data_IF_397940579416
#
_entry.id   IF_397940579416
#
_cell.length_a   1.000
_cell.length_b   1.000
_cell.length_c   1.000
_cell.angle_alpha   90.00
_cell.angle_beta   90.00
_cell.angle_gamma   90.00
#
_symmetry.space_group_name_H-M   'P 1'
#
loop_
_entity.id
_entity.type
_entity.pdbx_description
1 polymer ?
#
# COMPACT_ATOMS: atom_id res chain seq x y z
N UNK A 1 26.54 12.14 16.52
CA UNK A 1 27.31 10.28 16.26
C UNK A 1 26.37 9.43 17.31
N UNK A 2 26.66 9.40 18.91
CA UNK A 2 25.88 9.06 19.61
C UNK A 2 24.56 8.81 19.45
N UNK A 3 23.93 9.74 19.25
CA UNK A 3 22.00 9.77 18.70
C UNK A 3 22.04 8.75 17.75
N UNK A 4 22.76 9.43 16.52
CA UNK A 4 22.22 7.91 15.20
C UNK A 4 22.48 6.72 15.21
N UNK A 5 23.99 6.57 15.90
CA UNK A 5 23.99 5.13 16.41
C UNK A 5 22.81 4.53 17.26
N UNK A 6 22.15 5.02 18.12
CA UNK A 6 20.97 4.44 19.13
C UNK A 6 19.87 4.79 18.40
N UNK A 7 19.73 5.73 16.87
CA UNK A 7 18.87 5.21 16.52
C UNK A 7 18.72 4.04 15.69
N UNK A 8 19.74 3.86 15.43
CA UNK A 8 20.31 2.70 14.10
C UNK A 8 20.06 1.60 15.17
N UNK A 9 20.67 1.05 16.36
CA UNK A 9 20.32 -0.06 17.24
C UNK A 9 18.83 -0.06 17.52
N UNK A 10 17.89 1.07 17.80
CA UNK A 10 16.51 0.81 18.05
C UNK A 10 16.06 0.62 16.51
N UNK A 11 16.24 0.87 15.43
CA UNK A 11 15.12 0.93 13.79
C UNK A 11 15.65 -1.02 13.97
N UNK A 12 17.20 -1.26 14.17
CA UNK A 12 17.46 -2.56 13.55
C UNK A 12 17.10 -3.87 14.33
N UNK A 13 16.62 -3.48 15.95
CA UNK A 13 15.88 -4.41 16.89
C UNK A 13 14.84 -4.25 16.79
N UNK A 14 13.98 -2.79 16.06
CA UNK A 14 12.52 -3.38 15.79
C UNK A 14 12.31 -4.30 14.62
N UNK A 15 13.29 -3.84 13.79
CA UNK A 15 13.28 -4.78 12.39
C UNK A 15 13.37 -6.37 12.63
N UNK A 16 14.31 -6.07 13.49
CA UNK A 16 14.30 -7.92 14.33
C UNK A 16 12.86 -8.40 14.93
N UNK A 17 12.80 -7.73 15.74
CA UNK A 17 11.38 -8.12 16.67
C UNK A 17 10.42 -8.86 15.38
N UNK A 18 9.61 -7.25 14.00
CA UNK A 18 8.77 -7.86 13.70
C UNK A 18 9.49 -8.70 12.94
N UNK A 19 10.51 -9.33 12.40
CA UNK A 19 10.29 -10.16 11.12
C UNK A 19 10.58 -11.64 12.35
N UNK A 20 10.90 -11.94 13.19
CA UNK A 20 11.07 -12.85 14.04
C UNK A 20 9.64 -13.01 14.90
N UNK A 21 8.58 -12.01 14.65
CA UNK A 21 7.32 -12.04 15.13
C UNK A 21 6.84 -12.06 16.58
N UNK A 22 8.05 -11.50 17.18
CA UNK A 22 8.51 -11.67 18.54
C UNK A 22 7.61 -10.37 19.05
N UNK A 23 6.70 -9.51 18.35
CA UNK A 23 5.84 -8.68 18.98
C UNK A 23 4.55 -9.32 17.82
N UNK A 24 3.14 -9.75 18.89
CA UNK A 24 2.13 -9.76 18.21
C UNK A 24 1.78 -8.82 17.50
N UNK A 25 1.26 -8.71 15.73
CA UNK A 25 0.52 -8.19 14.73
C UNK A 25 -0.61 -7.34 16.05
N UNK A 26 -1.30 -7.62 16.61
CA UNK A 26 -2.03 -7.07 17.67
C UNK A 26 -1.64 -5.50 18.19
N UNK A 27 -0.17 -5.63 18.74
CA UNK A 27 0.22 -4.88 19.20
C UNK A 27 1.01 -4.09 18.26
N UNK A 28 1.37 -4.41 17.10
CA UNK A 28 2.17 -3.60 15.94
C UNK A 28 0.37 -2.31 15.19
N UNK A 29 -0.16 -3.13 15.28
CA UNK A 29 -1.61 -2.59 15.11
C UNK A 29 -1.83 -1.25 15.71
N UNK A 30 -2.45 -1.46 17.12
CA UNK A 30 -2.44 -0.72 18.09
C UNK A 30 -0.98 0.90 18.30
N UNK A 31 0.03 0.15 18.11
CA UNK A 31 1.08 1.19 17.87
C UNK A 31 0.89 2.46 16.80
N UNK A 32 0.51 1.62 15.53
CA UNK A 32 0.13 2.38 14.18
C UNK A 32 -1.38 3.77 14.55
N UNK A 33 -1.86 2.65 15.29
CA UNK A 33 -3.00 3.43 15.10
C UNK A 33 -3.37 4.44 16.14
N UNK A 34 -2.59 4.33 17.55
CA UNK A 34 -2.48 5.80 18.40
C UNK A 34 -1.26 6.24 18.46
N UNK A 35 -0.84 6.34 17.03
CA UNK A 35 0.51 7.14 16.31
C UNK A 35 1.72 7.33 16.84
N UNK A 36 1.98 5.79 17.78
CA UNK A 36 3.22 5.71 18.22
C UNK A 36 4.35 5.34 17.52
N UNK A 37 3.96 4.83 16.34
CA UNK A 37 4.82 4.30 15.79
C UNK A 37 5.06 4.90 13.94
N UNK A 38 3.84 4.90 13.35
CA UNK A 38 4.24 5.24 12.28
C UNK A 38 4.76 6.42 12.22
N UNK A 39 4.52 8.06 12.88
CA UNK A 39 5.38 8.84 12.71
C UNK A 39 6.97 8.82 12.89
N UNK A 40 7.31 8.20 13.31
CA UNK A 40 8.73 7.65 13.76
C UNK A 40 9.84 7.10 12.59
N UNK A 41 8.84 5.97 12.07
CA UNK A 41 8.72 5.31 10.78
C UNK A 41 8.88 6.13 9.94
N UNK A 42 8.13 7.18 9.57
CA UNK A 42 8.46 7.85 8.30
C UNK A 42 9.19 9.18 8.32
N UNK A 43 10.04 9.62 9.55
CA UNK A 43 10.83 10.38 10.10
C UNK A 43 12.25 9.50 9.51
N UNK A 44 12.10 8.81 10.48
CA UNK A 44 13.43 7.53 9.65
C UNK A 44 13.30 7.05 8.50
N UNK A 45 12.56 7.07 7.57
CA UNK A 45 12.53 7.23 6.16
C UNK A 45 13.15 8.06 5.47
N UNK A 46 12.88 9.25 5.72
CA UNK A 46 13.58 10.89 5.47
C UNK A 46 14.31 10.93 5.91
N UNK A 47 15.49 10.42 6.88
CA UNK A 47 16.42 11.00 7.28
C UNK A 47 17.54 11.07 6.14
N UNK A 48 18.29 12.75 6.23
CA UNK A 48 18.86 13.25 5.65
C UNK A 48 20.38 12.51 5.12
N UNK A 49 20.76 11.84 6.29
CA UNK A 49 22.38 11.70 6.26
C UNK A 49 23.02 10.62 6.35
N UNK A 50 22.34 9.84 7.18
CA UNK A 50 22.51 8.36 7.26
C UNK A 50 22.04 7.48 6.60
N UNK A 51 22.59 6.63 5.98
CA UNK A 51 22.56 5.43 4.59
C UNK A 51 21.74 4.80 5.40
N UNK A 52 22.49 3.65 5.82
CA UNK A 52 21.78 2.42 7.35
C UNK A 52 20.77 2.76 7.89
N UNK A 53 20.40 4.27 8.24
CA UNK A 53 19.00 4.35 9.11
C UNK A 53 18.31 4.54 7.79
N UNK A 54 18.38 4.94 7.00
CA UNK A 54 16.97 4.74 5.94
C UNK A 54 16.95 3.09 5.20
N UNK A 55 17.96 2.84 5.18
CA UNK A 55 18.09 1.28 4.62
C UNK A 55 17.29 0.28 5.90
N UNK A 56 17.71 0.48 7.01
CA UNK A 56 16.85 0.00 8.31
C UNK A 56 15.25 0.21 8.86
N UNK A 57 15.30 1.24 8.26
CA UNK A 57 13.95 2.29 7.77
C UNK A 57 13.04 1.23 7.17
N UNK A 58 13.64 1.41 5.50
CA UNK A 58 12.98 0.58 4.63
C UNK A 58 12.28 -1.48 5.20
N UNK A 59 13.70 -1.62 5.40
CA UNK A 59 13.52 -2.64 6.32
C UNK A 59 12.55 -3.27 7.65
N UNK A 60 12.27 -2.18 8.38
CA UNK A 60 10.70 -2.45 9.23
C UNK A 60 9.69 -2.26 8.67
N UNK A 61 9.44 -1.07 7.67
CA UNK A 61 8.42 -1.15 7.13
C UNK A 61 7.99 -2.13 6.07
N UNK A 62 8.77 -3.13 5.30
CA UNK A 62 9.12 -4.32 4.84
C UNK A 62 8.52 -5.38 5.77
N UNK A 63 8.43 -5.25 6.97
CA UNK A 63 8.62 -6.36 7.80
C UNK A 63 6.91 -6.06 8.50
N UNK A 64 6.95 -4.93 8.74
CA UNK A 64 4.88 -4.05 9.30
C UNK A 64 4.53 -4.42 8.13
N UNK A 65 4.63 -4.20 6.93
CA UNK A 65 3.22 -4.53 5.52
C UNK A 65 3.59 -5.93 5.34
N UNK A 66 4.84 -6.79 5.73
CA UNK A 66 3.61 -8.25 5.74
C UNK A 66 3.56 -8.98 6.98
N UNK A 67 3.42 -8.11 8.20
CA UNK A 67 3.06 -8.70 9.91
C UNK A 67 1.31 -8.16 9.49
N UNK A 68 1.37 -7.32 9.30
CA UNK A 68 0.34 -6.00 9.46
C UNK A 68 -0.93 -5.65 8.38
N UNK A 69 -0.06 -5.38 7.16
CA UNK A 69 -0.11 -4.32 6.09
C UNK A 69 -1.51 -4.86 5.71
N UNK A 70 -2.35 -5.78 5.38
CA UNK A 70 -3.83 -6.21 5.35
C UNK A 70 -4.78 -5.82 6.17
N UNK A 71 -4.31 -5.30 7.50
CA UNK A 71 -4.99 -4.82 8.83
C UNK A 71 -4.93 -3.38 8.82
N UNK A 72 -4.12 -2.64 8.12
CA UNK A 72 -3.76 -1.37 8.17
C UNK A 72 -4.68 -0.75 7.65
N UNK A 73 -5.43 0.46 8.62
CA UNK A 73 -6.16 1.53 7.69
C UNK A 73 -5.93 2.13 6.70
N UNK A 74 -6.93 2.42 6.41
CA UNK A 74 -6.23 3.73 4.59
C UNK A 74 -5.35 4.77 5.34
N UNK A 75 -5.27 5.21 6.05
CA UNK A 75 -4.64 6.61 6.05
C UNK A 75 -2.95 6.03 6.34
N UNK A 76 -2.70 5.20 7.47
CA UNK A 76 -1.18 4.72 7.18
C UNK A 76 -0.45 4.27 6.14
N UNK A 77 -1.52 3.66 5.20
CA UNK A 77 -1.30 2.94 4.18
C UNK A 77 -1.31 4.67 3.09
N UNK A 78 -1.95 5.50 2.93
CA UNK A 78 -1.23 6.70 2.34
C UNK A 78 -0.62 7.80 2.24
N UNK A 79 0.01 7.29 4.23
CA UNK A 79 1.32 8.15 4.05
C UNK A 79 2.71 7.25 3.93
N UNK A 80 2.83 5.90 3.86
CA UNK A 80 3.65 5.00 4.15
C UNK A 80 3.88 4.88 2.49
N UNK A 81 3.19 4.59 1.45
CA UNK A 81 3.58 4.35 -0.26
C UNK A 81 4.55 5.09 -0.48
N UNK A 82 4.03 7.09 -0.19
CA UNK A 82 4.48 8.01 -0.78
C UNK A 82 6.20 7.79 -0.19
N UNK A 83 6.27 7.95 1.01
CA UNK A 83 7.62 7.95 1.90
C UNK A 83 8.74 6.74 1.25
N UNK A 84 7.22 5.74 0.78
CA UNK A 84 8.89 4.60 0.09
C UNK A 84 8.69 4.73 -1.01
N UNK A 85 8.05 5.26 -1.85
CA UNK A 85 8.53 5.99 -3.29
C UNK A 85 9.53 6.83 -3.47
N UNK A 86 9.63 7.53 -2.60
CA UNK A 86 10.58 8.89 -2.23
C UNK A 86 11.91 7.75 -2.27
N UNK A 87 12.26 6.83 -1.76
CA UNK A 87 13.28 6.27 -1.64
C UNK A 87 13.93 5.60 -2.77
N UNK A 88 13.14 5.08 -3.60
CA UNK A 88 13.77 4.90 -5.36
C UNK A 88 14.51 5.53 -5.80
N UNK A 89 14.41 6.94 -5.60
CA UNK A 89 15.25 7.91 -5.99
C UNK A 89 16.90 8.18 -4.63
N UNK A 90 16.83 7.22 -3.97
CA UNK A 90 18.17 7.19 -3.14
C UNK A 90 18.64 7.04 -3.98
N UNK A 91 20.47 8.04 -3.34
CA UNK A 91 21.38 8.03 -3.77
C UNK A 91 22.22 6.48 -3.53
N UNK A 92 21.58 5.62 -3.03
CA UNK A 92 22.41 3.95 -2.15
C UNK A 92 21.10 3.24 -3.01
N UNK A 93 22.02 2.66 -3.82
CA UNK A 93 21.07 1.68 -4.41
C UNK A 93 20.79 0.14 -3.33
N UNK A 94 21.25 0.46 -2.24
CA UNK A 94 20.85 -0.65 -0.93
C UNK A 94 19.79 -0.20 -0.42
N UNK A 95 19.34 0.99 -0.52
CA UNK A 95 18.25 1.80 -0.15
C UNK A 95 16.81 1.53 -0.76
N UNK A 96 17.28 1.99 -2.23
CA UNK A 96 16.35 1.41 -3.23
C UNK A 96 15.80 0.40 -3.37
N UNK A 97 16.94 -0.65 -3.35
CA UNK A 97 16.25 -1.81 -3.14
C UNK A 97 15.55 -2.38 -2.29
N UNK A 98 15.99 -2.07 -1.18
CA UNK A 98 14.90 -1.96 0.44
C UNK A 98 14.03 -1.74 0.04
N UNK A 99 13.36 -0.24 -0.71
CA UNK A 99 12.63 0.23 -0.86
C UNK A 99 11.40 -0.95 -2.39
N UNK A 100 12.03 -1.10 -2.90
CA UNK A 100 11.50 -1.99 -3.82
C UNK A 100 10.56 -3.10 -2.76
N UNK A 101 11.59 -3.78 -2.37
CA UNK A 101 11.43 -5.09 -1.34
C UNK A 101 9.90 -4.57 -0.44
N UNK A 102 10.24 -3.36 0.56
CA UNK A 102 8.61 -3.07 0.55
C UNK A 102 7.60 -2.48 -0.08
N UNK A 103 7.78 -2.07 -1.15
CA UNK A 103 6.81 -1.62 -1.83
C UNK A 103 6.19 -3.08 -2.71
N UNK A 104 6.96 -4.01 -2.94
CA UNK A 104 6.42 -5.36 -3.18
C UNK A 104 5.55 -5.80 -2.11
N UNK A 105 5.69 -5.68 -1.04
CA UNK A 105 4.89 -6.12 0.42
C UNK A 105 3.54 -5.46 0.59
N UNK A 106 4.05 -4.21 0.17
CA UNK A 106 2.82 -3.32 0.29
C UNK A 106 1.60 -4.00 -0.49
N UNK A 107 2.30 -3.89 -1.99
CA UNK A 107 1.21 -4.67 -3.22
C UNK A 107 0.43 -5.42 -2.75
N UNK A 108 1.09 -6.58 -1.83
CA UNK A 108 0.35 -7.86 -1.42
C UNK A 108 -0.21 -7.68 -0.72
N UNK A 109 -0.51 -6.60 0.38
CA UNK A 109 -1.51 -6.11 1.23
C UNK A 109 -3.13 -5.63 0.23
N UNK A 110 -2.97 -5.27 -0.64
CA UNK A 110 -3.80 -4.80 -1.84
C UNK A 110 -4.88 -5.57 -1.48
N UNK A 111 -6.25 -5.03 -1.61
CA UNK A 111 -7.70 -5.75 -1.84
C UNK A 111 -8.20 -5.22 -3.07
N UNK A 112 -8.84 -6.03 -3.34
CA UNK A 112 -9.83 -5.61 -4.73
C UNK A 112 -10.83 -3.73 -4.79
N UNK A 113 -10.59 -3.59 -3.19
CA UNK A 113 -11.21 -2.29 -2.92
C UNK A 113 -10.53 -1.01 -2.84
N UNK A 114 -9.23 -1.06 -3.16
CA UNK A 114 -7.82 -0.33 -3.04
C UNK A 114 -8.32 0.69 -4.84
N UNK A 115 -8.26 2.15 -4.53
CA UNK A 115 -8.68 3.04 -5.32
C UNK A 115 -7.77 2.67 -7.15
N UNK A 116 -8.10 3.24 -7.73
CA UNK A 116 -7.23 2.81 -9.64
C UNK A 116 -6.50 4.00 -9.36
N UNK A 117 -6.95 5.10 -9.03
CA UNK A 117 -6.46 6.27 -9.37
C UNK A 117 -5.32 6.07 -8.33
N UNK A 118 -5.04 5.29 -7.13
CA UNK A 118 -3.80 5.88 -6.45
C UNK A 118 -3.18 4.35 -6.60
N UNK A 119 -3.24 3.55 -7.32
CA UNK A 119 -2.60 2.19 -7.80
C UNK A 119 -2.05 3.04 -8.95
N UNK A 120 -2.35 3.81 -9.96
CA UNK A 120 -2.08 4.03 -11.18
C UNK A 120 -0.85 5.20 -10.69
N UNK A 121 -1.06 6.26 -9.53
CA UNK A 121 -0.13 6.73 -8.75
C UNK A 121 1.21 6.08 -8.41
N UNK A 122 1.13 5.28 -7.86
CA UNK A 122 2.27 4.03 -7.48
C UNK A 122 2.57 3.52 -8.62
N UNK A 123 2.12 3.39 -9.70
CA UNK A 123 2.76 2.74 -10.94
C UNK A 123 3.53 3.65 -11.64
N UNK A 124 2.85 4.98 -11.78
CA UNK A 124 3.60 5.93 -12.46
C UNK A 124 5.17 6.14 -11.92
N UNK A 125 5.09 6.23 -10.22
CA UNK A 125 6.05 6.49 -9.46
C UNK A 125 7.13 5.32 -9.63
N UNK A 126 6.67 4.29 -10.22
CA UNK A 126 7.84 3.23 -9.89
C UNK A 126 8.02 2.86 -11.21
N UNK A 127 7.73 3.26 -12.27
CA UNK A 127 7.70 2.62 -13.85
C UNK A 127 9.09 2.99 -14.12
N UNK A 128 9.58 4.69 -14.04
CA UNK A 128 10.36 5.27 -13.93
C UNK A 128 11.72 4.25 -13.84
N UNK A 129 11.91 3.99 -12.82
CA UNK A 129 12.99 2.95 -12.47
C UNK A 129 13.32 1.62 -12.96
N UNK A 130 12.22 0.95 -14.42
CA UNK A 130 12.64 0.02 -14.95
C UNK A 130 13.87 0.57 -15.80
N UNK A 131 13.79 1.65 -16.17
CA UNK A 131 14.82 2.38 -17.17
C UNK A 131 16.19 2.76 -16.48
N UNK A 132 16.28 2.26 -15.29
CA UNK A 132 17.68 2.60 -14.30
C UNK A 132 18.87 2.72 -14.64
N UNK A 133 19.65 2.88 -14.38
CA UNK A 133 21.17 2.67 -14.76
C UNK A 133 21.79 1.25 -14.10
N UNK A 134 21.16 0.76 -13.31
CA UNK A 134 21.95 -0.35 -12.49
C UNK A 134 20.53 -1.40 -12.86
N UNK A 135 20.99 -2.58 -13.64
CA UNK A 135 19.85 -3.59 -13.64
C UNK A 135 19.65 -4.36 -12.51
N UNK A 136 19.85 -3.93 -11.73
CA UNK A 136 19.45 -4.88 -10.27
C UNK A 136 18.00 -3.72 -9.93
N UNK A 137 18.52 -2.60 -9.81
CA UNK A 137 16.95 -1.64 -9.88
C UNK A 137 15.40 -1.88 -10.77
N UNK A 138 16.35 -1.45 -11.66
CA UNK A 138 15.49 -2.42 -13.11
C UNK A 138 14.75 -3.54 -12.36
N UNK A 139 14.66 -4.44 -12.69
CA UNK A 139 14.67 -5.76 -12.29
C UNK A 139 13.66 -5.69 -10.68
N UNK A 140 14.10 -5.16 -9.95
CA UNK A 140 13.51 -4.48 -8.79
C UNK A 140 12.52 -3.96 -8.88
N UNK A 141 12.26 -2.85 -9.75
CA UNK A 141 10.95 -1.94 -10.06
C UNK A 141 10.01 -2.50 -11.21
N UNK A 142 10.89 -3.55 -11.77
CA UNK A 142 9.89 -4.79 -12.32
C UNK A 142 8.54 -5.51 -11.75
N UNK A 143 9.59 -6.09 -10.78
CA UNK A 143 8.82 -7.00 -9.49
C UNK A 143 7.84 -5.89 -8.98
N UNK A 144 7.77 -4.78 -8.10
CA UNK A 144 6.74 -3.96 -7.40
C UNK A 144 5.99 -4.16 -8.71
N UNK A 145 5.79 -3.37 -9.70
CA UNK A 145 5.11 -3.69 -10.57
C UNK A 145 4.01 -4.99 -11.01
N UNK A 146 4.99 -5.74 -11.38
CA UNK A 146 4.42 -7.45 -11.82
C UNK A 146 3.54 -7.63 -10.28
N UNK A 147 3.77 -7.13 -9.11
CA UNK A 147 3.07 -7.41 -8.07
C UNK A 147 1.81 -6.23 -8.03
N UNK A 148 1.87 -5.17 -8.22
CA UNK A 148 0.88 -4.70 -8.28
C UNK A 148 -0.30 -5.10 -9.73
N UNK A 149 0.51 -5.31 -10.65
CA UNK A 149 -0.41 -5.67 -11.51
C UNK A 149 -1.37 -7.01 -11.47
N UNK A 150 -0.89 -7.92 -10.27
CA UNK A 150 -1.67 -9.11 -10.52
C UNK A 150 -3.01 -8.53 -9.08
N UNK A 151 -3.12 -6.80 -8.77
CA UNK A 151 -4.24 -7.18 -8.30
C UNK A 151 -5.12 -5.60 -8.54
N UNK A 152 -4.25 -5.38 -9.68
CA UNK A 152 -5.02 -4.12 -10.63
C UNK A 152 -4.20 -3.87 -11.68
N UNK A 153 -4.42 -4.58 -12.34
CA UNK A 153 -3.92 -4.77 -14.16
C UNK A 153 -4.30 -3.80 -15.11
N UNK A 154 -5.71 -3.09 -14.59
CA UNK A 154 -6.67 -1.96 -15.54
C UNK A 154 -5.10 -0.85 -15.41
N UNK A 155 -5.22 0.10 -14.18
CA UNK A 155 -4.22 1.17 -13.62
C UNK A 155 -2.90 0.85 -13.95
N UNK A 156 -2.51 -0.38 -14.18
CA UNK A 156 -0.63 -0.66 -14.61
C UNK A 156 -0.79 -0.46 -15.51
N UNK A 157 -1.64 -1.41 -16.80
CA UNK A 157 -1.53 -1.44 -18.30
C UNK A 157 -1.56 -0.52 -18.66
N UNK A 158 -2.21 0.75 -17.96
CA UNK A 158 -2.74 2.38 -19.04
C UNK A 158 -1.35 2.60 -18.41
N UNK A 159 -0.82 2.59 -17.32
CA UNK A 159 0.35 3.36 -17.28
C UNK A 159 1.40 3.22 -17.98
N UNK A 160 1.63 2.19 -18.31
CA UNK A 160 2.66 0.97 -18.81
C UNK A 160 2.64 1.44 -20.36
N UNK A 161 1.91 1.08 -20.96
CA UNK A 161 0.99 2.01 -22.32
C UNK A 161 1.83 2.87 -23.07
N UNK A 162 1.39 4.35 -21.74
CA UNK A 162 2.10 5.35 -21.68
C UNK A 162 3.57 5.47 -22.39
N UNK A 163 4.33 4.76 -21.59
CA UNK A 163 5.85 5.19 -22.02
C UNK A 163 6.53 3.88 -22.59
N UNK A 164 6.14 3.07 -22.69
CA UNK A 164 6.80 1.77 -23.38
C UNK A 164 7.48 1.79 -24.80
N UNK A 165 6.93 2.64 -25.65
CA UNK A 165 8.22 2.78 -26.87
C UNK A 165 9.24 4.07 -26.80
N UNK A 166 9.15 4.76 -25.17
CA UNK A 166 10.34 5.39 -25.04
C UNK A 166 11.39 4.78 -24.30
N UNK A 167 10.90 3.82 -23.69
CA UNK A 167 12.25 2.91 -22.33
C UNK A 167 12.93 2.36 -23.10
N UNK A 168 14.04 2.24 -22.95
CA UNK A 168 15.23 1.55 -23.42
C UNK A 168 15.26 0.03 -23.10
N UNK A 169 15.11 -0.06 -21.57
CA UNK A 169 14.74 -1.89 -21.45
C UNK A 169 13.10 -2.01 -21.61
N UNK A 170 12.59 -1.99 -22.97
CA UNK A 170 11.48 -2.38 -23.14
C UNK A 170 10.65 -3.80 -22.54
N UNK A 171 11.76 -4.30 -22.73
CA UNK A 171 11.49 -5.90 -21.93
C UNK A 171 10.94 -5.97 -21.04
N UNK A 172 11.08 -5.09 -19.95
CA UNK A 172 10.43 -5.15 -18.40
C UNK A 172 8.87 -4.39 -18.29
N UNK A 173 8.25 -3.64 -19.60
CA UNK A 173 7.05 -3.37 -19.78
C UNK A 173 6.75 -4.66 -20.66
N UNK A 174 7.21 -5.08 -21.24
CA UNK A 174 6.63 -6.45 -21.74
C UNK A 174 6.08 -7.51 -21.09
N UNK A 175 7.22 -7.75 -20.29
CA UNK A 175 7.31 -8.83 -18.69
C UNK A 175 5.94 -8.21 -17.75
N UNK A 176 5.54 -6.86 -17.36
CA UNK A 176 4.46 -5.99 -16.60
C UNK A 176 3.32 -6.46 -17.09
N UNK A 177 3.01 -6.09 -18.77
CA UNK A 177 1.70 -6.25 -19.48
C UNK A 177 1.59 -7.27 -19.70
N UNK A 178 2.20 -8.99 -19.40
CA UNK A 178 1.96 -9.77 -19.35
C UNK A 178 1.37 -10.16 -18.13
N UNK A 179 2.07 -9.69 -17.43
CA UNK A 179 1.59 -10.07 -15.92
C UNK A 179 -0.05 -9.21 -15.79
N UNK A 180 -0.36 -8.06 -16.07
CA UNK A 180 -1.33 -7.83 -16.71
C UNK A 180 -2.60 -8.57 -17.04
N UNK A 181 -1.86 -9.09 -18.30
CA UNK A 181 -2.93 -9.77 -18.75
C UNK A 181 -3.42 -11.37 -18.36
N UNK A 182 -2.07 -12.22 -17.32
CA UNK A 182 -2.24 -12.81 -16.71
C UNK A 182 -3.28 -12.82 -15.55
N UNK A 183 -3.38 -11.84 -14.86
CA UNK A 183 -4.25 -11.40 -13.84
C UNK A 183 -5.63 -11.48 -13.54
N UNK A 184 -6.32 -12.50 -12.48
CA UNK A 184 -7.62 -13.22 -13.10
C UNK A 184 -8.09 -12.05 -12.82
N UNK A 185 -9.40 -11.45 -13.53
CA UNK A 185 -10.50 -10.61 -13.15
C UNK A 185 -10.92 -11.13 -12.22
N UNK A 186 -11.44 -9.64 -11.35
CA UNK A 186 -12.17 -10.27 -10.34
C UNK A 186 -13.63 -9.87 -10.68
N UNK A 187 -14.35 -11.53 -9.46
CA UNK A 187 -15.35 -11.83 -10.23
C UNK A 187 -16.48 -10.48 -9.95
N UNK A 188 -17.41 -10.18 -11.56
CA UNK A 188 -17.67 -8.99 -11.02
C UNK A 188 -19.05 -9.04 -9.72
N UNK A 189 -18.98 -8.22 -9.29
CA UNK A 189 -19.89 -7.92 -8.14
C UNK A 189 -21.29 -7.33 -8.97
N UNK A 190 -22.19 -8.45 -9.33
CA UNK A 190 -23.44 -8.17 -9.98
C UNK A 190 -24.61 -6.93 -9.54
N UNK A 191 -24.02 -6.29 -10.69
CA UNK A 191 -24.63 -4.85 -10.49
C UNK A 191 -26.45 -5.17 -10.46
N UNK A 192 -26.88 -5.22 -9.18
CA UNK A 192 -28.52 -5.66 -9.03
C UNK A 192 -29.45 -4.15 -10.26
N UNK A 193 -29.41 -5.31 -11.71
CA UNK A 193 -30.55 -3.97 -12.61
C UNK A 193 -31.63 -4.29 -11.56
N UNK A 194 -31.90 -3.24 -10.79
CA UNK A 194 -33.53 -2.89 -10.63
C UNK A 194 -33.74 -2.14 -12.49
N UNK A 195 -34.56 -3.15 -12.92
CA UNK A 195 -35.97 -2.84 -13.74
C UNK A 195 -36.84 -1.92 -13.56
N UNK A 196 -36.96 -0.91 -14.64
CA UNK A 196 -38.03 0.22 -13.92
C UNK A 196 -39.32 -0.30 -14.02
N UNK A 197 -39.88 0.29 -13.17
CA UNK A 197 -41.43 0.41 -13.38
C UNK A 197 -41.81 1.97 -12.75
N UNK A 198 -42.01 3.08 -13.98
CA UNK A 198 -42.63 3.24 -13.96
C UNK A 198 -44.14 4.31 -14.18
N UNK A 199 -44.48 4.78 -13.67
CA UNK A 199 -46.20 5.42 -13.22
C UNK A 199 -46.17 6.67 -12.78
N UNK A 200 -47.10 7.57 -13.63
CA UNK A 200 -47.46 8.56 -12.87
C UNK A 200 -48.16 8.52 -11.93
N UNK A 201 -48.68 9.92 -11.37
CA UNK A 201 -50.20 10.42 -10.53
C UNK A 201 -50.35 10.57 -9.25
N UNK A 202 -49.74 12.21 -9.01
CA UNK A 202 -51.09 12.69 -8.31
C UNK A 202 -51.35 12.35 -6.35
N UNK A 203 -51.02 13.68 -6.05
CA UNK A 203 -51.81 14.06 -4.86
C UNK A 203 -51.78 13.36 -3.70
N UNK A 204 -51.21 14.37 -2.51
CA UNK A 204 -51.66 14.66 -0.96
C UNK A 204 -52.45 13.72 -0.18
N UNK A 205 -52.04 13.30 1.16
CA UNK A 205 -52.13 13.81 2.35
C UNK A 205 -51.83 13.19 3.54
N UNK A 206 -51.54 13.83 4.33
CA UNK A 206 -51.73 13.63 6.15
C UNK A 206 -51.64 12.02 6.53
N UNK A 207 -50.33 11.92 7.11
CA UNK A 207 -50.65 10.68 8.27
C UNK A 207 -49.41 10.46 9.08
N UNK A 208 -48.48 10.74 10.27
CA UNK A 208 -48.05 10.27 11.29
C UNK A 208 -49.31 9.30 12.09
N UNK A 209 -48.30 8.16 12.35
CA UNK A 209 -48.02 7.52 14.04
C UNK A 209 -47.48 7.68 14.18
N UNK A 210 -46.50 8.17 15.69
CA UNK A 210 -46.60 8.02 17.05
C UNK A 210 -45.37 6.49 17.13
N UNK A 211 -44.49 6.51 17.36
CA UNK A 211 -43.38 5.39 18.22
C UNK A 211 -44.54 4.69 19.40
N UNK A 212 -44.29 3.43 20.43
CA UNK A 212 -43.81 3.72 21.45
C UNK A 212 -42.53 2.92 21.64
N UNK A 213 -41.89 3.95 22.57
CA UNK A 213 -40.93 3.00 23.71
C UNK A 213 -41.25 1.89 24.36
N UNK A 214 -40.20 0.95 24.85
CA UNK A 214 -40.55 -0.04 26.20
C UNK A 214 -39.14 -0.52 26.37
N UNK A 215 -37.83 0.04 27.52
CA UNK A 215 -38.07 -0.37 29.12
C UNK A 215 -36.58 -1.75 28.46
N UNK A 216 -35.69 -1.31 29.01
CA UNK A 216 -35.00 -1.90 30.37
C UNK A 216 -34.78 -3.18 30.88
N UNK A 217 -33.81 -3.43 31.40
CA UNK A 217 -33.47 -4.21 32.53
C UNK A 217 -32.05 -4.76 31.72
N UNK A 218 -30.98 -4.89 32.14
CA UNK A 218 -30.57 -4.73 33.89
C UNK A 218 -30.59 -6.09 34.27
N UNK A 219 -29.62 -7.00 34.57
CA UNK A 219 -28.95 -7.95 35.57
C UNK A 219 -27.85 -8.04 35.57
N UNK A 220 -27.36 -7.88 36.62
CA UNK A 220 -25.84 -8.51 37.11
C UNK A 220 -25.95 -9.56 37.35
N UNK A 221 -24.76 -10.48 37.29
CA UNK A 221 -24.33 -11.74 37.91
C UNK A 221 -22.53 -12.01 37.47
#
# INVERSE_FOLDING_TARGET
>A
KTAAAVRFAAVTALATQLRRRLVPGRVVLRLVSDGSLLPLLLQELEEDWYVDVRLAACWVAECLLRLVGHRLPHEPRRQLYPALTKRLDDSSNAVRLAACRALVAFCCTLDTGYCETNAGYLAQAVIIHMDDSEPAIQEAAAEVLETLAAKKPVAVRDEVLKVRDRFRARHFCDRVLAACLAARPAPATGSAVEDGHKTDGLSSTSGLPSLPASTADMELS
#
